data_IF_125369290585
#
_entry.id   IF_125369290585
#
_cell.length_a   1.000
_cell.length_b   1.000
_cell.length_c   1.000
_cell.angle_alpha   90.00
_cell.angle_beta   90.00
_cell.angle_gamma   90.00
#
_symmetry.space_group_name_H-M   'P 1'
#
loop_
_entity.id
_entity.type
_entity.pdbx_description
1 polymer ?
#
# COMPACT_ATOMS: atom_id res chain seq x y z
N UNK A 1 9.53 -10.25 9.91
CA UNK A 1 7.77 -10.36 10.00
C UNK A 1 7.38 -9.13 9.94
N UNK A 2 5.47 -9.12 9.10
CA UNK A 2 5.05 -7.68 8.40
C UNK A 2 4.84 -7.53 10.00
N UNK A 3 4.40 -6.11 10.55
CA UNK A 3 2.87 -6.34 11.37
C UNK A 3 1.53 -6.37 11.22
N UNK A 4 0.69 -6.27 12.04
CA UNK A 4 -0.74 -6.32 11.44
C UNK A 4 -0.83 -5.31 10.39
N UNK A 5 -0.77 -3.98 10.67
CA UNK A 5 -1.28 -2.79 9.57
C UNK A 5 -0.12 -3.15 7.88
N UNK A 6 0.85 -3.51 8.35
CA UNK A 6 1.48 -3.30 6.91
C UNK A 6 1.30 -5.05 6.07
N UNK A 7 0.76 -6.14 6.91
CA UNK A 7 0.04 -6.92 6.43
C UNK A 7 -1.29 -6.49 5.57
N UNK A 8 -2.04 -5.78 6.53
CA UNK A 8 -3.00 -5.47 5.72
C UNK A 8 -3.19 -4.74 4.81
N UNK A 9 -2.15 -3.58 4.49
CA UNK A 9 -2.46 -3.17 3.96
C UNK A 9 -1.36 -3.61 2.08
N UNK A 10 -0.79 -4.83 2.33
CA UNK A 10 -0.09 -5.56 1.56
C UNK A 10 -1.21 -6.21 0.68
N UNK A 11 -2.22 -6.69 1.78
CA UNK A 11 -3.59 -7.31 0.80
C UNK A 11 -4.47 -6.59 0.32
N UNK A 12 -4.52 -5.82 0.74
CA UNK A 12 -5.42 -4.68 0.19
C UNK A 12 -4.59 -4.00 -1.20
N UNK A 13 -3.74 -4.26 -1.50
CA UNK A 13 -2.58 -3.46 -2.15
C UNK A 13 -3.20 -4.81 -3.90
N UNK A 14 -2.72 -5.83 -3.26
CA UNK A 14 -2.55 -6.98 -3.97
C UNK A 14 -4.20 -7.55 -4.33
N UNK A 15 -5.13 -7.00 -4.03
CA UNK A 15 -6.62 -7.54 -4.00
C UNK A 15 -7.08 -6.51 -5.19
N UNK A 16 -6.56 -4.92 -5.10
CA UNK A 16 -6.76 -4.20 -5.83
C UNK A 16 -6.00 -4.08 -7.19
N UNK A 17 -5.35 -4.78 -7.38
CA UNK A 17 -4.07 -5.14 -8.55
C UNK A 17 -4.79 -6.14 -8.90
N UNK A 18 -5.09 -7.26 -8.51
CA UNK A 18 -5.94 -8.51 -9.11
C UNK A 18 -7.24 -7.64 -10.06
N UNK A 19 -7.88 -7.46 -9.17
CA UNK A 19 -9.42 -6.46 -9.49
C UNK A 19 -9.82 -5.87 -10.15
N UNK A 20 -8.19 -4.77 -10.77
CA UNK A 20 -8.86 -3.90 -11.36
C UNK A 20 -7.81 -3.29 -12.32
N UNK A 21 -6.97 -3.94 -11.95
CA UNK A 21 -5.16 -3.87 -12.33
C UNK A 21 -4.77 -2.37 -12.66
N UNK A 22 -5.08 -1.71 -11.43
CA UNK A 22 -4.21 -0.63 -10.62
C UNK A 22 -4.57 -0.56 -9.50
N UNK A 23 -3.74 -0.22 -8.73
CA UNK A 23 -2.96 -0.06 -6.97
C UNK A 23 -4.25 1.12 -6.46
N UNK A 24 -4.29 0.44 -5.55
CA UNK A 24 -4.82 1.83 -4.78
C UNK A 24 -4.91 3.09 -4.67
N UNK A 25 -5.72 4.97 -4.45
CA UNK A 25 -4.67 5.57 -4.17
C UNK A 25 -4.48 5.72 -2.67
N UNK A 26 -3.63 6.74 -2.02
CA UNK A 26 -3.37 6.88 -0.61
C UNK A 26 -4.98 7.07 -0.07
N UNK A 27 -5.98 7.83 -0.45
CA UNK A 27 -7.02 7.74 0.36
C UNK A 27 -7.68 6.59 0.16
N UNK A 28 -7.62 5.56 -0.43
CA UNK A 28 -8.65 4.38 -0.36
C UNK A 28 -7.94 3.43 0.81
N UNK A 29 -6.59 3.49 0.27
CA UNK A 29 -5.50 2.51 1.60
C UNK A 29 -5.93 2.86 2.87
N UNK A 30 -5.55 4.67 3.19
CA UNK A 30 -6.26 5.28 4.45
C UNK A 30 -7.38 4.83 5.14
N UNK A 31 -8.40 4.60 4.05
CA UNK A 31 -9.57 4.24 4.59
C UNK A 31 -9.99 3.33 4.94
N UNK A 32 -9.25 2.42 4.21
CA UNK A 32 -9.37 0.59 4.29
C UNK A 32 -8.83 0.34 5.40
N UNK A 33 -7.62 1.11 5.66
CA UNK A 33 -7.05 0.64 7.48
C UNK A 33 -7.43 1.53 8.35
N UNK A 34 -8.18 2.03 8.55
CA UNK A 34 -8.99 3.30 9.28
C UNK A 34 -8.04 3.89 9.83
N UNK A 35 -7.32 4.44 8.87
CA UNK A 35 -5.94 5.59 9.60
C UNK A 35 -6.49 7.08 9.61
N UNK A 36 -6.31 8.15 10.06
CA UNK A 36 -6.83 9.37 10.32
C UNK A 36 -6.06 10.39 8.98
N UNK A 37 -4.57 10.00 8.76
CA UNK A 37 -4.04 10.71 7.41
C UNK A 37 -3.16 9.85 6.76
N UNK A 38 -2.92 10.78 5.70
CA UNK A 38 -2.07 9.45 5.11
C UNK A 38 -0.50 9.20 5.15
N UNK A 39 -0.46 10.10 6.15
CA UNK A 39 1.18 10.22 6.50
C UNK A 39 1.33 8.13 7.23
N UNK A 40 0.46 7.85 7.82
CA UNK A 40 0.52 6.85 8.09
C UNK A 40 0.57 5.88 7.12
N UNK A 41 -0.42 6.13 5.76
CA UNK A 41 0.13 5.13 4.67
C UNK A 41 1.28 5.19 4.61
N UNK A 42 1.77 6.48 4.14
CA UNK A 42 2.92 6.72 3.85
C UNK A 42 4.04 6.09 4.14
N UNK A 43 4.12 5.70 5.66
CA UNK A 43 5.16 5.25 6.19
C UNK A 43 5.33 3.55 5.94
N UNK A 44 3.72 3.13 6.18
CA UNK A 44 3.69 1.68 5.93
C UNK A 44 3.86 1.40 4.39
N UNK A 45 4.01 2.07 3.40
CA UNK A 45 4.49 1.60 1.88
C UNK A 45 5.70 2.05 2.05
N UNK A 46 6.44 2.77 2.79
CA UNK A 46 7.68 2.80 2.69
C UNK A 46 8.21 1.80 3.82
N UNK A 47 7.74 1.36 4.60
CA UNK A 47 8.49 -0.23 5.52
C UNK A 47 8.25 -1.39 4.54
N UNK A 48 7.30 -1.19 3.83
CA UNK A 48 6.92 -2.53 2.74
C UNK A 48 7.91 -2.37 1.65
N UNK A 49 8.38 -1.03 0.72
CA UNK A 49 9.16 -0.86 -0.28
C UNK A 49 10.56 -1.47 0.26
N UNK A 50 11.07 -0.65 1.94
CA UNK A 50 12.46 -1.42 2.05
C UNK A 50 12.62 -2.69 2.35
N UNK A 51 11.73 -3.34 2.59
CA UNK A 51 11.14 -5.05 3.10
C UNK A 51 11.50 -5.62 1.52
N UNK A 52 10.76 -5.17 0.22
CA UNK A 52 11.23 -5.99 -0.87
C UNK A 52 9.84 -6.51 -1.16
N UNK A 53 8.61 -5.89 -0.49
CA UNK A 53 7.39 -6.52 -0.65
C UNK A 53 6.40 -5.54 -1.97
N UNK A 54 6.85 -4.38 -1.92
CA UNK A 54 6.42 -3.54 -3.01
C UNK A 54 7.34 -2.61 -3.97
N UNK A 55 6.89 -1.99 -4.84
CA UNK A 55 8.07 -1.61 -5.75
C UNK A 55 7.04 0.02 -5.72
N UNK A 56 7.47 1.09 -5.93
CA UNK A 56 7.07 2.21 -6.14
C UNK A 56 7.56 2.64 -8.17
N UNK A 57 6.92 3.10 -8.61
CA UNK A 57 7.13 3.27 -9.72
C UNK A 57 7.39 4.71 -10.09
N UNK A 58 8.50 5.02 -10.63
CA UNK A 58 8.80 6.35 -10.62
C UNK A 58 7.93 8.13 -11.42
N UNK A 59 6.92 6.79 -12.45
CA UNK A 59 6.25 8.28 -13.23
C UNK A 59 4.72 8.06 -12.80
N UNK A 60 4.21 7.50 -11.82
CA UNK A 60 3.06 7.26 -11.26
C UNK A 60 2.25 7.14 -10.28
N UNK A 61 3.30 6.62 -9.41
CA UNK A 61 2.89 7.08 -7.99
C UNK A 61 2.22 5.19 -7.37
N UNK A 62 2.45 4.50 -8.74
CA UNK A 62 2.09 3.20 -8.85
C UNK A 62 2.79 1.76 -7.79
N UNK A 63 1.89 1.17 -7.32
CA UNK A 63 2.70 0.27 -6.27
C UNK A 63 2.57 -1.25 -7.07
N UNK A 64 3.61 -1.71 -7.31
CA UNK A 64 3.56 -2.80 -7.62
C UNK A 64 4.71 -3.82 -6.86
N UNK A 65 3.44 -4.80 -6.41
CA UNK A 65 4.37 -5.88 -6.01
C UNK A 65 4.84 -7.48 -6.47
#
# INVERSE_FOLDING_TARGET
MLTRKQFELLRFIHERLTEAGVPPSFDEMKDALDLRSKSGIHRLITALEERGFIRRLPNLSLIHI
#
